data_IF_037756144813
#
_entry.id   IF_037756144813
#
_cell.length_a   1.000
_cell.length_b   1.000
_cell.length_c   1.000
_cell.angle_alpha   90.00
_cell.angle_beta   90.00
_cell.angle_gamma   90.00
#
_symmetry.space_group_name_H-M   'P 1'
#
loop_
_entity.id
_entity.type
_entity.pdbx_description
1 polymer ?
2 water ?
#
# COMPACT_ATOMS: atom_id res chain seq x y z
N UNK A 1 -10.49 17.97 -11.24
CA UNK A 1 -10.20 19.44 -11.19
C UNK A 1 -8.76 19.87 -10.94
N UNK A 2 -8.26 20.70 -11.84
CA UNK A 2 -6.94 21.28 -11.74
C UNK A 2 -7.07 22.78 -11.48
N UNK A 3 -6.25 23.24 -10.54
CA UNK A 3 -6.16 24.62 -10.18
C UNK A 3 -4.66 25.00 -10.23
N UNK A 4 -4.30 25.86 -11.18
CA UNK A 4 -2.91 26.25 -11.32
C UNK A 4 -2.68 27.69 -11.77
N UNK A 5 -1.52 28.23 -11.49
CA UNK A 5 -1.18 29.57 -11.93
C UNK A 5 -0.72 29.47 -13.38
N UNK A 6 -1.22 30.38 -14.20
CA UNK A 6 -0.90 30.37 -15.61
C UNK A 6 -0.46 31.78 -15.96
N UNK A 7 0.67 31.81 -16.70
CA UNK A 7 1.41 32.97 -17.24
C UNK A 7 1.62 32.75 -18.75
N UNK A 8 0.94 33.55 -19.56
CA UNK A 8 1.01 33.51 -21.03
C UNK A 8 0.52 32.28 -21.77
N UNK A 9 -0.73 31.90 -21.52
CA UNK A 9 -1.29 30.73 -22.17
C UNK A 9 -0.72 29.43 -21.68
N UNK A 10 0.15 29.49 -20.66
CA UNK A 10 0.73 28.25 -20.13
C UNK A 10 0.77 28.19 -18.61
N UNK A 11 0.66 26.98 -18.08
CA UNK A 11 0.75 26.79 -16.64
C UNK A 11 2.21 27.08 -16.22
N UNK A 12 2.37 27.97 -15.25
CA UNK A 12 3.68 28.34 -14.69
C UNK A 12 3.41 28.72 -13.23
N UNK A 13 4.07 28.05 -12.30
CA UNK A 13 3.85 28.34 -10.88
C UNK A 13 3.06 27.26 -10.16
N UNK A 14 2.68 27.50 -8.90
CA UNK A 14 1.92 26.58 -8.05
C UNK A 14 0.67 25.98 -8.71
N UNK A 15 0.43 24.71 -8.41
CA UNK A 15 -0.75 24.02 -8.93
C UNK A 15 -1.15 22.88 -8.01
N UNK A 16 -2.44 22.58 -8.02
CA UNK A 16 -3.03 21.48 -7.27
C UNK A 16 -4.12 20.81 -8.10
N UNK A 17 -4.19 19.49 -7.97
CA UNK A 17 -5.15 18.65 -8.65
C UNK A 17 -6.01 17.91 -7.63
N UNK A 18 -7.32 17.88 -7.86
CA UNK A 18 -8.25 17.17 -6.99
C UNK A 18 -8.90 16.10 -7.84
N UNK A 19 -9.34 15.01 -7.21
CA UNK A 19 -10.02 13.99 -7.98
C UNK A 19 -11.51 14.26 -7.79
N UNK A 20 -12.36 13.51 -8.48
CA UNK A 20 -13.80 13.74 -8.43
C UNK A 20 -14.41 13.87 -7.02
N UNK A 21 -13.95 13.07 -6.07
CA UNK A 21 -14.47 13.17 -4.72
C UNK A 21 -13.90 14.38 -4.00
N UNK A 22 -13.07 15.16 -4.71
CA UNK A 22 -12.49 16.35 -4.12
C UNK A 22 -11.24 16.17 -3.27
N UNK A 23 -10.66 14.97 -3.28
CA UNK A 23 -9.43 14.69 -2.55
C UNK A 23 -8.26 15.33 -3.25
N UNK A 24 -7.40 15.98 -2.50
CA UNK A 24 -6.22 16.56 -3.10
C UNK A 24 -5.35 15.41 -3.59
N UNK A 25 -5.05 15.32 -4.88
CA UNK A 25 -4.19 14.21 -5.31
C UNK A 25 -2.84 14.66 -5.85
N UNK A 26 -2.66 15.95 -6.04
CA UNK A 26 -1.36 16.40 -6.50
C UNK A 26 -1.10 17.82 -6.08
N UNK A 27 0.13 18.06 -5.67
CA UNK A 27 0.56 19.38 -5.29
C UNK A 27 1.98 19.59 -5.83
N UNK A 28 2.16 20.63 -6.61
CA UNK A 28 3.48 20.91 -7.13
C UNK A 28 3.42 22.25 -7.82
N UNK A 29 4.12 22.34 -8.93
CA UNK A 29 4.13 23.53 -9.74
C UNK A 29 4.38 23.08 -11.18
N UNK A 30 4.05 23.96 -12.12
CA UNK A 30 4.29 23.68 -13.54
C UNK A 30 5.23 24.74 -14.07
N UNK A 31 5.94 24.38 -15.14
CA UNK A 31 6.82 25.27 -15.85
C UNK A 31 6.55 24.95 -17.31
N UNK A 32 6.11 25.95 -18.08
CA UNK A 32 5.80 25.76 -19.50
C UNK A 32 4.80 24.62 -19.75
N UNK A 33 3.79 24.51 -18.90
CA UNK A 33 2.80 23.46 -19.07
C UNK A 33 3.26 22.07 -18.65
N UNK A 34 4.50 21.94 -18.16
CA UNK A 34 5.03 20.64 -17.69
C UNK A 34 5.34 20.67 -16.18
N UNK A 35 4.90 19.63 -15.47
CA UNK A 35 5.18 19.55 -14.03
C UNK A 35 6.65 19.74 -13.86
N UNK A 36 7.03 20.44 -12.79
CA UNK A 36 8.42 20.78 -12.57
C UNK A 36 8.81 20.88 -11.08
N UNK A 37 10.08 20.60 -10.78
CA UNK A 37 10.54 20.67 -9.41
C UNK A 37 10.00 19.56 -8.53
N UNK A 38 10.04 19.78 -7.22
CA UNK A 38 9.56 18.78 -6.27
C UNK A 38 8.06 18.73 -6.19
N UNK A 39 7.50 17.59 -6.57
CA UNK A 39 6.06 17.42 -6.56
C UNK A 39 5.63 16.25 -5.67
N UNK A 40 4.41 16.35 -5.16
CA UNK A 40 3.76 15.40 -4.29
C UNK A 40 2.51 14.86 -4.96
N UNK A 41 2.39 13.54 -5.00
CA UNK A 41 1.24 12.86 -5.55
C UNK A 41 0.62 12.11 -4.36
N UNK A 42 -0.66 12.31 -4.10
CA UNK A 42 -1.27 11.63 -2.97
C UNK A 42 -2.30 10.65 -3.45
N UNK A 43 -2.25 9.47 -2.86
CA UNK A 43 -3.19 8.40 -3.18
C UNK A 43 -4.31 8.47 -2.16
N UNK A 44 -5.52 8.07 -2.58
CA UNK A 44 -6.72 8.07 -1.72
C UNK A 44 -6.48 7.33 -0.42
N UNK A 45 -5.64 6.30 -0.44
CA UNK A 45 -5.37 5.56 0.77
C UNK A 45 -4.45 6.26 1.78
N UNK A 46 -3.93 7.43 1.45
CA UNK A 46 -3.06 8.12 2.40
C UNK A 46 -1.59 7.99 2.11
N UNK A 47 -1.26 7.12 1.17
CA UNK A 47 0.13 6.97 0.78
C UNK A 47 0.46 8.11 -0.18
N UNK A 48 1.73 8.30 -0.47
CA UNK A 48 2.12 9.33 -1.41
C UNK A 48 3.46 9.07 -2.07
N UNK A 49 3.67 9.75 -3.18
CA UNK A 49 4.91 9.66 -3.92
C UNK A 49 5.44 11.08 -4.00
N UNK A 50 6.71 11.26 -3.68
CA UNK A 50 7.33 12.57 -3.69
C UNK A 50 8.74 12.57 -4.25
N UNK A 51 9.03 13.60 -5.04
CA UNK A 51 10.37 13.74 -5.59
C UNK A 51 10.44 14.81 -6.66
N UNK A 52 11.65 15.16 -7.05
CA UNK A 52 11.84 16.12 -8.12
C UNK A 52 11.47 15.41 -9.43
N UNK A 53 10.57 15.97 -10.24
CA UNK A 53 10.25 15.28 -11.50
C UNK A 53 11.32 15.53 -12.57
N UNK A 54 11.35 14.67 -13.58
CA UNK A 54 12.34 14.83 -14.64
C UNK A 54 11.79 15.90 -15.60
N UNK A 55 12.48 16.14 -16.71
CA UNK A 55 12.04 17.19 -17.60
C UNK A 55 10.76 16.94 -18.38
N UNK A 56 10.25 15.73 -18.34
CA UNK A 56 8.99 15.46 -18.99
C UNK A 56 7.90 15.49 -17.91
N UNK A 57 8.29 15.92 -16.71
CA UNK A 57 7.34 15.99 -15.61
C UNK A 57 6.99 14.64 -15.00
N UNK A 58 7.82 13.63 -15.25
CA UNK A 58 7.59 12.27 -14.73
C UNK A 58 8.38 12.00 -13.44
N UNK A 59 7.80 11.15 -12.59
CA UNK A 59 8.40 10.77 -11.30
C UNK A 59 9.46 9.71 -11.60
N UNK A 60 10.57 10.19 -12.12
CA UNK A 60 11.68 9.35 -12.55
C UNK A 60 12.96 9.95 -12.01
N UNK A 61 13.74 9.14 -11.31
CA UNK A 61 14.99 9.64 -10.77
C UNK A 61 15.56 8.66 -9.75
N UNK A 62 16.65 9.08 -9.10
CA UNK A 62 17.35 8.27 -8.11
C UNK A 62 16.98 8.63 -6.68
N UNK A 63 16.28 9.74 -6.48
CA UNK A 63 15.93 10.18 -5.14
C UNK A 63 14.44 10.40 -4.96
N UNK A 64 13.67 9.49 -5.53
CA UNK A 64 12.22 9.55 -5.45
C UNK A 64 11.85 8.70 -4.24
N UNK A 65 10.69 9.00 -3.66
CA UNK A 65 10.24 8.26 -2.52
C UNK A 65 8.77 7.96 -2.47
N UNK A 66 8.47 6.75 -2.01
CA UNK A 66 7.10 6.37 -1.74
C UNK A 66 7.00 6.50 -0.22
N UNK A 67 5.98 7.22 0.24
CA UNK A 67 5.76 7.41 1.68
C UNK A 67 4.46 6.72 2.09
N UNK A 68 4.56 5.84 3.09
CA UNK A 68 3.39 5.13 3.63
C UNK A 68 2.43 6.13 4.30
N UNK A 69 1.20 5.68 4.63
CA UNK A 69 0.18 6.53 5.27
C UNK A 69 0.50 7.10 6.63
N UNK A 70 1.54 6.64 7.32
CA UNK A 70 1.87 7.25 8.61
C UNK A 70 2.70 8.54 8.37
N UNK A 71 2.98 8.81 7.09
CA UNK A 71 3.75 9.99 6.66
C UNK A 71 5.18 10.02 7.21
N UNK A 72 5.69 8.85 7.59
CA UNK A 72 7.01 8.73 8.19
C UNK A 72 7.85 7.65 7.51
N UNK A 73 7.29 6.44 7.45
CA UNK A 73 7.97 5.29 6.86
C UNK A 73 8.00 5.50 5.35
N UNK A 74 9.16 5.27 4.72
CA UNK A 74 9.24 5.48 3.29
C UNK A 74 10.20 4.52 2.63
N UNK A 75 10.08 4.42 1.32
CA UNK A 75 10.95 3.59 0.50
C UNK A 75 11.53 4.60 -0.48
N UNK A 76 12.82 4.82 -0.31
CA UNK A 76 13.59 5.82 -1.01
C UNK A 76 14.58 5.29 -2.04
N UNK A 77 14.61 5.91 -3.21
CA UNK A 77 15.54 5.50 -4.23
C UNK A 77 15.15 5.76 -5.68
N UNK A 78 15.43 4.75 -6.50
CA UNK A 78 15.20 4.84 -7.92
C UNK A 78 13.80 4.43 -8.41
N UNK A 79 13.12 5.36 -9.06
CA UNK A 79 11.80 5.09 -9.59
C UNK A 79 11.83 5.58 -11.03
N UNK A 80 11.07 4.93 -11.91
CA UNK A 80 10.95 5.37 -13.27
C UNK A 80 9.46 5.49 -13.53
N UNK A 81 9.03 6.70 -13.84
CA UNK A 81 7.63 6.97 -14.12
C UNK A 81 6.73 6.50 -12.96
N UNK A 82 7.18 6.70 -11.73
CA UNK A 82 6.39 6.27 -10.58
C UNK A 82 6.49 4.81 -10.13
N UNK A 83 7.20 3.97 -10.89
CA UNK A 83 7.36 2.55 -10.54
C UNK A 83 8.69 2.38 -9.83
N UNK A 84 8.65 1.75 -8.66
CA UNK A 84 9.83 1.53 -7.85
C UNK A 84 10.75 0.48 -8.45
N UNK A 85 11.99 0.88 -8.79
CA UNK A 85 12.99 -0.04 -9.33
C UNK A 85 13.83 -0.55 -8.18
N UNK A 86 14.21 0.34 -7.26
CA UNK A 86 14.96 -0.05 -6.09
C UNK A 86 14.80 0.95 -4.94
N UNK A 87 14.00 0.59 -3.95
CA UNK A 87 13.77 1.47 -2.82
C UNK A 87 14.32 0.87 -1.55
N UNK A 88 14.92 1.72 -0.74
CA UNK A 88 15.48 1.31 0.52
C UNK A 88 14.63 1.97 1.58
N UNK A 89 14.48 1.27 2.68
CA UNK A 89 13.71 1.72 3.82
C UNK A 89 14.34 2.97 4.39
N UNK A 90 13.47 3.91 4.73
CA UNK A 90 13.90 5.20 5.24
C UNK A 90 12.79 5.83 6.06
N UNK A 91 13.14 6.92 6.73
CA UNK A 91 12.22 7.69 7.53
C UNK A 91 12.20 9.13 7.01
N UNK A 92 10.99 9.67 6.83
CA UNK A 92 10.85 11.04 6.38
C UNK A 92 11.16 11.86 7.64
N UNK A 93 12.30 12.54 7.67
CA UNK A 93 12.67 13.33 8.85
C UNK A 93 12.01 14.70 8.93
N UNK A 94 11.82 15.36 7.80
CA UNK A 94 11.20 16.69 7.76
C UNK A 94 10.98 17.15 6.32
N UNK A 95 10.20 18.22 6.15
CA UNK A 95 9.92 18.74 4.83
C UNK A 95 10.22 20.24 4.65
N UNK A 96 11.45 20.66 4.96
CA UNK A 96 11.83 22.07 4.81
C UNK A 96 11.56 22.61 3.40
N UNK A 97 10.76 23.66 3.33
CA UNK A 97 10.37 24.31 2.09
C UNK A 97 9.58 23.29 1.28
N UNK A 98 9.87 23.09 0.02
CA UNK A 98 9.02 22.10 -0.61
C UNK A 98 9.45 20.66 -0.37
N UNK A 99 10.71 20.48 0.00
CA UNK A 99 11.26 19.15 0.01
C UNK A 99 11.50 18.26 1.20
N UNK A 100 11.25 16.96 0.99
CA UNK A 100 11.43 15.96 2.05
C UNK A 100 12.89 15.65 2.26
N UNK A 101 13.25 15.38 3.52
CA UNK A 101 14.61 14.96 3.84
C UNK A 101 14.46 13.55 4.45
N UNK A 102 15.18 12.61 3.86
CA UNK A 102 15.11 11.22 4.27
C UNK A 102 16.36 10.72 4.96
N UNK A 103 16.15 9.79 5.89
CA UNK A 103 17.24 9.17 6.65
C UNK A 103 17.05 7.67 6.40
N UNK A 104 18.05 6.99 5.83
CA UNK A 104 17.95 5.55 5.57
C UNK A 104 18.02 4.75 6.87
N UNK A 105 17.29 3.65 6.91
CA UNK A 105 17.32 2.81 8.08
C UNK A 105 18.46 1.84 7.86
N UNK A 106 19.00 1.28 8.95
CA UNK A 106 20.11 0.33 8.81
C UNK A 106 19.59 -0.95 8.14
N UNK A 107 20.46 -1.61 7.39
CA UNK A 107 20.05 -2.84 6.75
C UNK A 107 20.37 -2.85 5.27
N UNK A 108 20.26 -4.01 4.65
CA UNK A 108 20.55 -4.10 3.24
C UNK A 108 19.34 -4.47 2.40
N UNK A 109 18.15 -4.52 2.99
CA UNK A 109 16.98 -4.90 2.20
C UNK A 109 16.58 -3.81 1.20
N UNK A 110 16.41 -4.24 -0.04
CA UNK A 110 16.00 -3.31 -1.08
C UNK A 110 14.63 -3.83 -1.51
N UNK A 111 13.75 -2.94 -1.97
CA UNK A 111 12.42 -3.33 -2.41
C UNK A 111 12.24 -2.88 -3.83
N UNK A 112 11.37 -3.56 -4.56
CA UNK A 112 11.09 -3.14 -5.92
C UNK A 112 9.67 -3.57 -6.26
N UNK A 113 9.16 -3.02 -7.35
CA UNK A 113 7.82 -3.34 -7.82
C UNK A 113 7.86 -4.82 -8.24
N UNK A 114 6.90 -5.58 -7.71
CA UNK A 114 6.84 -7.02 -7.87
C UNK A 114 5.36 -7.47 -7.88
N UNK A 115 4.57 -6.96 -8.82
CA UNK A 115 3.17 -7.34 -8.91
C UNK A 115 3.10 -8.85 -9.16
N UNK A 116 2.17 -9.54 -8.51
CA UNK A 116 1.99 -10.99 -8.65
C UNK A 116 1.30 -11.40 -9.97
N UNK A 117 1.36 -12.69 -10.31
CA UNK A 117 0.69 -13.24 -11.51
C UNK A 117 -0.22 -14.38 -11.00
N UNK A 118 -0.77 -15.19 -11.92
CA UNK A 118 -1.65 -16.33 -11.58
C UNK A 118 -0.88 -17.38 -10.83
N UNK A 119 0.41 -17.41 -11.07
CA UNK A 119 1.22 -18.45 -10.48
C UNK A 119 2.18 -18.02 -9.42
N UNK A 120 2.72 -16.83 -9.60
CA UNK A 120 3.73 -16.35 -8.70
C UNK A 120 3.20 -15.28 -7.77
N UNK A 121 3.37 -15.49 -6.48
CA UNK A 121 2.88 -14.54 -5.49
C UNK A 121 3.93 -13.46 -5.21
N UNK A 122 5.21 -13.81 -5.32
CA UNK A 122 6.27 -12.86 -5.02
C UNK A 122 7.67 -13.37 -5.32
N UNK A 123 8.57 -12.48 -5.71
CA UNK A 123 9.94 -12.89 -5.92
C UNK A 123 10.66 -13.06 -4.57
N UNK A 124 10.08 -12.54 -3.49
CA UNK A 124 10.69 -12.63 -2.14
C UNK A 124 9.59 -12.91 -1.13
N UNK A 125 9.06 -14.13 -1.16
CA UNK A 125 7.97 -14.54 -0.29
C UNK A 125 8.20 -14.27 1.17
N UNK A 126 9.47 -14.22 1.58
CA UNK A 126 9.79 -14.02 2.99
C UNK A 126 10.33 -12.66 3.42
N UNK A 127 10.25 -11.67 2.54
CA UNK A 127 10.70 -10.30 2.88
C UNK A 127 9.45 -9.61 3.41
N UNK A 128 9.38 -9.32 4.72
CA UNK A 128 8.17 -8.67 5.25
C UNK A 128 8.01 -7.23 4.82
N UNK A 129 6.76 -6.76 4.77
CA UNK A 129 6.53 -5.36 4.46
C UNK A 129 6.91 -4.63 5.74
N UNK A 130 7.81 -3.64 5.63
CA UNK A 130 8.25 -2.89 6.80
C UNK A 130 7.20 -2.08 7.57
N UNK A 131 6.24 -1.50 6.87
CA UNK A 131 5.20 -0.74 7.54
C UNK A 131 4.28 -1.69 8.32
N UNK A 132 3.88 -2.79 7.70
CA UNK A 132 2.99 -3.76 8.35
C UNK A 132 3.65 -4.50 9.54
N UNK A 133 4.95 -4.80 9.43
CA UNK A 133 5.60 -5.53 10.50
C UNK A 133 5.69 -4.76 11.83
N UNK A 134 5.51 -3.45 11.78
CA UNK A 134 5.53 -2.66 13.00
C UNK A 134 4.12 -2.56 13.58
N UNK A 135 3.14 -3.05 12.86
CA UNK A 135 1.80 -2.87 13.35
C UNK A 135 0.99 -4.07 13.72
N UNK A 136 1.35 -5.23 13.17
CA UNK A 136 0.52 -6.39 13.39
C UNK A 136 1.37 -7.66 13.49
N UNK A 137 0.80 -8.72 14.06
CA UNK A 137 1.51 -9.99 14.13
C UNK A 137 0.50 -11.14 14.09
N UNK A 138 0.96 -12.32 13.70
CA UNK A 138 0.05 -13.44 13.64
C UNK A 138 0.19 -14.27 14.90
N UNK A 139 -0.92 -14.77 15.42
CA UNK A 139 -0.88 -15.63 16.59
C UNK A 139 -2.17 -16.41 16.65
N UNK A 140 -2.31 -17.21 17.70
CA UNK A 140 -3.51 -18.01 17.83
C UNK A 140 -4.71 -17.12 18.04
N UNK A 141 -5.72 -17.34 17.21
CA UNK A 141 -6.92 -16.54 17.29
C UNK A 141 -7.70 -16.81 18.57
N UNK A 142 -8.57 -15.87 18.96
CA UNK A 142 -9.41 -16.09 20.11
C UNK A 142 -10.80 -16.58 19.64
N UNK A 143 -10.94 -16.78 18.33
CA UNK A 143 -12.18 -17.37 17.79
C UNK A 143 -11.75 -18.84 17.78
N UNK A 144 -12.48 -19.66 18.51
CA UNK A 144 -12.14 -21.07 18.71
C UNK A 144 -11.93 -21.93 17.49
N UNK A 145 -12.89 -21.87 16.59
CA UNK A 145 -12.84 -22.67 15.37
C UNK A 145 -11.92 -22.07 14.34
N UNK A 146 -11.28 -20.96 14.66
CA UNK A 146 -10.50 -20.26 13.66
C UNK A 146 -9.07 -20.65 13.35
N UNK A 147 -8.28 -20.94 14.36
CA UNK A 147 -6.88 -21.25 14.09
C UNK A 147 -6.08 -19.98 14.35
N UNK A 148 -5.33 -19.52 13.35
CA UNK A 148 -4.54 -18.32 13.57
C UNK A 148 -5.36 -17.04 13.36
N UNK A 149 -4.88 -15.93 13.93
CA UNK A 149 -5.56 -14.67 13.78
C UNK A 149 -4.53 -13.57 13.61
N UNK A 150 -4.99 -12.36 13.28
CA UNK A 150 -4.12 -11.21 13.09
C UNK A 150 -4.31 -10.26 14.28
N UNK A 151 -3.23 -9.82 14.91
CA UNK A 151 -3.37 -8.92 16.06
C UNK A 151 -2.59 -7.62 15.90
N UNK A 152 -3.05 -6.56 16.55
CA UNK A 152 -2.32 -5.30 16.49
C UNK A 152 -1.16 -5.30 17.48
N UNK A 153 -0.02 -4.72 17.10
CA UNK A 153 1.12 -4.62 18.00
C UNK A 153 1.02 -3.36 18.82
N UNK A 154 0.20 -2.42 18.38
CA UNK A 154 0.11 -1.15 19.06
C UNK A 154 -1.29 -0.62 19.05
N UNK A 155 -1.50 0.43 19.85
CA UNK A 155 -2.79 1.10 19.95
C UNK A 155 -2.84 2.15 18.83
N UNK A 156 -3.95 2.21 18.11
CA UNK A 156 -4.11 3.15 17.03
C UNK A 156 -5.55 3.61 16.95
N UNK A 157 -5.76 4.75 16.30
CA UNK A 157 -7.11 5.28 16.18
C UNK A 157 -7.85 4.73 14.98
N UNK A 158 -9.05 5.26 14.70
CA UNK A 158 -9.91 4.88 13.58
C UNK A 158 -9.24 5.24 12.26
N UNK A 159 -9.60 4.53 11.20
CA UNK A 159 -9.05 4.74 9.86
C UNK A 159 -7.57 4.53 9.65
N UNK A 160 -6.99 3.57 10.37
CA UNK A 160 -5.58 3.30 10.22
C UNK A 160 -5.29 2.03 9.43
N UNK A 161 -4.43 2.17 8.42
CA UNK A 161 -4.01 1.03 7.61
C UNK A 161 -3.09 0.19 8.49
N UNK A 162 -3.41 -1.10 8.60
CA UNK A 162 -2.66 -1.96 9.49
C UNK A 162 -1.96 -3.08 8.79
N UNK A 163 -2.59 -3.56 7.73
CA UNK A 163 -2.06 -4.70 7.02
C UNK A 163 -2.45 -4.69 5.54
N UNK A 164 -1.71 -5.44 4.73
CA UNK A 164 -1.94 -5.52 3.29
C UNK A 164 -2.36 -6.88 2.89
N UNK A 165 -3.23 -6.94 1.90
CA UNK A 165 -3.72 -8.21 1.42
C UNK A 165 -3.22 -8.44 -0.02
N UNK A 166 -2.07 -9.13 -0.15
CA UNK A 166 -1.51 -9.44 -1.46
C UNK A 166 -1.72 -10.93 -1.71
N UNK A 167 -1.67 -11.34 -2.97
CA UNK A 167 -1.82 -12.75 -3.32
C UNK A 167 -1.71 -12.92 -4.82
N UNK A 168 -1.85 -14.16 -5.32
CA UNK A 168 -1.82 -14.38 -6.75
C UNK A 168 -3.11 -13.78 -7.33
N UNK A 169 -3.07 -13.40 -8.60
CA UNK A 169 -4.22 -12.82 -9.25
C UNK A 169 -4.86 -13.82 -10.19
N UNK A 170 -6.11 -14.17 -9.90
CA UNK A 170 -6.83 -15.13 -10.72
C UNK A 170 -8.23 -14.61 -11.06
N UNK A 171 -8.93 -15.33 -11.94
CA UNK A 171 -10.25 -14.94 -12.39
C UNK A 171 -11.39 -15.43 -11.49
N UNK A 172 -12.49 -14.69 -11.48
CA UNK A 172 -13.65 -15.08 -10.69
C UNK A 172 -14.14 -16.44 -11.16
N UNK A 173 -14.00 -16.69 -12.46
CA UNK A 173 -14.42 -17.95 -13.04
C UNK A 173 -13.66 -19.11 -12.44
N UNK A 174 -12.32 -19.04 -12.45
CA UNK A 174 -11.53 -20.12 -11.88
C UNK A 174 -11.93 -20.38 -10.44
N UNK A 175 -12.18 -19.32 -9.68
CA UNK A 175 -12.54 -19.49 -8.29
C UNK A 175 -13.90 -20.17 -8.19
N UNK A 176 -14.82 -19.81 -9.07
CA UNK A 176 -16.15 -20.40 -9.04
C UNK A 176 -16.23 -21.74 -9.77
N UNK A 177 -15.15 -22.16 -10.45
CA UNK A 177 -15.12 -23.47 -11.07
C UNK A 177 -14.84 -24.38 -9.84
N UNK A 178 -13.70 -25.06 -9.72
CA UNK A 178 -13.49 -25.93 -8.54
C UNK A 178 -13.82 -25.21 -7.23
N UNK A 179 -13.77 -25.89 -6.08
CA UNK A 179 -14.25 -25.22 -4.87
C UNK A 179 -13.69 -25.18 -3.44
N UNK A 180 -14.61 -24.78 -2.56
CA UNK A 180 -14.44 -24.51 -1.13
C UNK A 180 -13.15 -24.77 -0.39
N UNK A 181 -12.63 -25.99 -0.46
CA UNK A 181 -11.40 -26.27 0.27
C UNK A 181 -10.23 -25.41 -0.20
N UNK A 182 -10.27 -24.99 -1.47
CA UNK A 182 -9.21 -24.18 -2.06
C UNK A 182 -9.50 -22.67 -2.04
N UNK A 183 -10.70 -22.28 -1.61
CA UNK A 183 -11.05 -20.87 -1.57
C UNK A 183 -10.94 -20.21 -0.21
N UNK A 184 -10.27 -20.85 0.74
CA UNK A 184 -10.16 -20.26 2.05
C UNK A 184 -9.67 -18.82 2.09
N UNK A 185 -8.71 -18.49 1.24
CA UNK A 185 -8.11 -17.17 1.22
C UNK A 185 -8.31 -16.30 0.00
N UNK A 186 -9.52 -16.29 -0.55
CA UNK A 186 -9.75 -15.50 -1.73
C UNK A 186 -10.45 -14.20 -1.40
N UNK A 187 -10.11 -13.15 -2.13
CA UNK A 187 -10.70 -11.85 -1.92
C UNK A 187 -10.91 -11.22 -3.29
N UNK A 188 -12.12 -10.76 -3.54
CA UNK A 188 -12.42 -10.16 -4.82
C UNK A 188 -11.77 -8.78 -4.88
N UNK A 189 -10.87 -8.58 -5.83
CA UNK A 189 -10.21 -7.28 -5.95
C UNK A 189 -11.11 -6.38 -6.80
N UNK A 190 -11.48 -6.86 -7.98
CA UNK A 190 -12.40 -6.12 -8.82
C UNK A 190 -13.13 -7.05 -9.74
N UNK A 191 -14.00 -6.47 -10.54
CA UNK A 191 -14.83 -7.20 -11.48
C UNK A 191 -14.10 -8.27 -12.30
N UNK A 192 -12.82 -8.04 -12.54
CA UNK A 192 -12.01 -8.96 -13.31
C UNK A 192 -11.02 -9.79 -12.50
N UNK A 193 -10.73 -9.37 -11.27
CA UNK A 193 -9.69 -10.07 -10.49
C UNK A 193 -10.01 -10.50 -9.06
N UNK A 194 -9.48 -11.66 -8.69
CA UNK A 194 -9.61 -12.21 -7.35
C UNK A 194 -8.19 -12.42 -6.85
N UNK A 195 -7.92 -12.02 -5.61
CA UNK A 195 -6.60 -12.22 -5.02
C UNK A 195 -6.68 -13.49 -4.15
N UNK A 196 -5.68 -14.36 -4.27
CA UNK A 196 -5.68 -15.60 -3.50
C UNK A 196 -4.30 -15.88 -2.89
N UNK A 197 -4.29 -16.50 -1.71
CA UNK A 197 -3.04 -16.89 -1.05
C UNK A 197 -3.20 -18.41 -0.88
N UNK A 198 -2.78 -19.17 -1.89
CA UNK A 198 -2.89 -20.63 -1.86
C UNK A 198 -1.72 -21.44 -1.42
N UNK A 199 -1.76 -22.62 -2.02
CA UNK A 199 -0.76 -23.68 -2.00
C UNK A 199 -0.08 -23.77 -0.63
N UNK A 200 1.23 -23.55 -0.63
CA UNK A 200 1.94 -23.63 0.64
C UNK A 200 2.06 -22.24 1.27
N UNK A 201 1.77 -21.21 0.46
CA UNK A 201 1.89 -19.81 0.90
C UNK A 201 0.93 -19.34 1.97
N UNK A 202 -0.07 -20.15 2.26
CA UNK A 202 -1.03 -19.81 3.28
C UNK A 202 -0.37 -19.91 4.67
N UNK A 203 0.87 -20.41 4.77
CA UNK A 203 1.54 -20.47 6.07
C UNK A 203 2.68 -19.44 6.18
N UNK A 204 2.73 -18.72 7.29
CA UNK A 204 3.73 -17.68 7.48
C UNK A 204 5.19 -18.07 7.41
N UNK A 205 5.51 -19.34 7.60
CA UNK A 205 6.90 -19.77 7.52
C UNK A 205 7.28 -19.89 6.05
N UNK A 206 6.27 -19.87 5.17
CA UNK A 206 6.50 -19.95 3.74
C UNK A 206 6.20 -18.62 2.99
N UNK A 207 5.29 -17.81 3.52
CA UNK A 207 4.93 -16.50 2.93
C UNK A 207 4.57 -15.53 4.03
N UNK A 208 5.34 -14.48 4.17
CA UNK A 208 5.00 -13.47 5.17
C UNK A 208 5.24 -12.04 4.65
N UNK A 209 5.26 -11.88 3.33
CA UNK A 209 5.44 -10.56 2.71
C UNK A 209 4.24 -9.66 3.05
N UNK A 210 3.08 -10.27 3.20
CA UNK A 210 1.88 -9.55 3.55
C UNK A 210 1.10 -10.50 4.43
N UNK A 211 0.26 -9.95 5.31
CA UNK A 211 -0.42 -10.75 6.30
C UNK A 211 -1.94 -10.57 6.41
N UNK A 212 -2.50 -9.76 5.52
CA UNK A 212 -3.92 -9.46 5.54
C UNK A 212 -4.86 -10.64 5.46
N UNK A 213 -4.42 -11.72 4.81
CA UNK A 213 -5.23 -12.89 4.66
C UNK A 213 -5.38 -13.61 5.99
N UNK A 214 -4.70 -13.13 7.02
CA UNK A 214 -4.78 -13.74 8.35
C UNK A 214 -5.92 -13.22 9.20
N UNK A 215 -6.44 -12.03 8.88
CA UNK A 215 -7.54 -11.47 9.64
C UNK A 215 -8.76 -12.37 9.51
N UNK A 216 -9.44 -12.64 10.62
CA UNK A 216 -10.62 -13.47 10.57
C UNK A 216 -11.93 -12.69 10.37
N UNK A 217 -12.93 -13.40 9.84
CA UNK A 217 -14.24 -12.82 9.62
C UNK A 217 -14.98 -12.59 10.94
N UNK A 218 -15.78 -11.52 10.98
CA UNK A 218 -16.62 -11.24 12.13
C UNK A 218 -17.81 -10.43 11.67
N UNK A 219 -18.93 -10.60 12.34
CA UNK A 219 -20.13 -9.83 12.01
C UNK A 219 -20.17 -8.51 12.76
N UNK A 220 -19.25 -8.30 13.69
CA UNK A 220 -19.14 -7.01 14.38
C UNK A 220 -17.65 -6.69 14.27
N UNK A 221 -17.15 -6.49 13.04
CA UNK A 221 -15.72 -6.22 12.83
C UNK A 221 -15.14 -4.90 13.34
N UNK A 222 -13.84 -4.89 13.62
CA UNK A 222 -13.19 -3.63 14.01
C UNK A 222 -12.32 -3.08 12.86
N UNK A 223 -12.26 -3.79 11.73
CA UNK A 223 -11.52 -3.36 10.55
C UNK A 223 -12.35 -3.60 9.31
N UNK A 224 -11.86 -3.11 8.19
CA UNK A 224 -12.57 -3.21 6.92
C UNK A 224 -11.53 -3.33 5.80
N UNK A 225 -11.88 -3.99 4.69
CA UNK A 225 -10.99 -4.10 3.53
C UNK A 225 -11.09 -2.78 2.78
N UNK A 226 -9.98 -2.30 2.28
CA UNK A 226 -9.99 -1.05 1.53
C UNK A 226 -9.02 -1.18 0.37
N UNK A 227 -9.28 -0.47 -0.72
CA UNK A 227 -8.39 -0.46 -1.88
C UNK A 227 -7.06 0.20 -1.49
N UNK A 228 -5.94 -0.29 -2.01
CA UNK A 228 -4.67 0.30 -1.66
C UNK A 228 -3.65 0.18 -2.81
N UNK A 229 -2.93 1.26 -3.14
CA UNK A 229 -1.93 1.19 -4.22
C UNK A 229 -0.58 1.06 -3.52
N UNK A 230 0.03 -0.11 -3.62
CA UNK A 230 1.27 -0.41 -2.92
C UNK A 230 2.46 -0.37 -3.87
N UNK A 231 3.57 0.32 -3.51
CA UNK A 231 4.73 0.38 -4.43
C UNK A 231 5.42 -0.92 -4.78
N UNK A 232 5.18 -1.96 -4.00
CA UNK A 232 5.78 -3.26 -4.28
C UNK A 232 4.73 -4.25 -4.82
N UNK A 233 3.57 -4.32 -4.18
CA UNK A 233 2.55 -5.27 -4.62
C UNK A 233 1.60 -4.74 -5.69
N UNK A 234 1.55 -3.44 -5.91
CA UNK A 234 0.61 -2.91 -6.90
C UNK A 234 -0.79 -2.68 -6.34
N UNK A 235 -1.86 -2.71 -7.16
CA UNK A 235 -3.24 -2.50 -6.68
C UNK A 235 -3.75 -3.71 -5.90
N UNK A 236 -3.92 -3.53 -4.61
CA UNK A 236 -4.37 -4.63 -3.80
C UNK A 236 -5.38 -4.06 -2.83
N UNK A 237 -5.60 -4.78 -1.74
CA UNK A 237 -6.51 -4.30 -0.71
C UNK A 237 -5.66 -4.21 0.55
N UNK A 238 -6.14 -3.42 1.49
CA UNK A 238 -5.47 -3.30 2.74
C UNK A 238 -6.55 -3.49 3.79
N UNK A 239 -6.11 -3.55 5.04
CA UNK A 239 -7.01 -3.67 6.15
C UNK A 239 -6.85 -2.37 6.94
N UNK A 240 -7.97 -1.69 7.17
CA UNK A 240 -8.00 -0.40 7.84
C UNK A 240 -8.89 -0.44 9.07
N UNK A 241 -8.48 0.17 10.19
CA UNK A 241 -9.33 0.14 11.40
C UNK A 241 -10.64 0.91 11.22
N UNK A 242 -11.69 0.45 11.88
CA UNK A 242 -13.01 1.08 11.79
C UNK A 242 -13.22 1.95 13.01
N UNK A 243 -12.40 1.70 14.02
CA UNK A 243 -12.49 2.38 15.29
C UNK A 243 -11.13 2.23 15.98
N UNK A 244 -10.96 2.90 17.11
CA UNK A 244 -9.71 2.76 17.81
C UNK A 244 -9.57 1.29 18.20
N UNK A 245 -8.33 0.86 18.26
CA UNK A 245 -7.99 -0.50 18.57
C UNK A 245 -6.83 -0.42 19.56
N UNK A 246 -6.86 -1.28 20.57
CA UNK A 246 -5.81 -1.30 21.56
C UNK A 246 -4.78 -2.32 21.12
N UNK A 247 -3.64 -2.30 21.80
CA UNK A 247 -2.55 -3.21 21.55
C UNK A 247 -3.01 -4.64 21.90
N UNK A 248 -2.59 -5.60 21.08
CA UNK A 248 -2.94 -7.02 21.22
C UNK A 248 -4.42 -7.36 20.99
N UNK A 249 -5.14 -6.50 20.28
CA UNK A 249 -6.53 -6.81 19.98
C UNK A 249 -6.54 -7.59 18.65
N UNK A 250 -7.40 -8.60 18.55
CA UNK A 250 -7.53 -9.33 17.30
C UNK A 250 -8.24 -8.41 16.32
N UNK A 251 -7.79 -8.43 15.07
CA UNK A 251 -8.34 -7.63 13.99
C UNK A 251 -9.30 -8.53 13.21
N UNK A 252 -10.53 -8.07 13.00
CA UNK A 252 -11.49 -8.88 12.26
C UNK A 252 -12.12 -8.01 11.18
N UNK A 253 -12.56 -8.64 10.09
CA UNK A 253 -13.12 -7.93 8.95
C UNK A 253 -14.44 -8.54 8.44
N UNK A 254 -15.27 -7.74 7.79
CA UNK A 254 -16.50 -8.25 7.21
C UNK A 254 -16.09 -8.98 5.94
N UNK A 255 -16.95 -9.88 5.49
CA UNK A 255 -16.71 -10.63 4.26
C UNK A 255 -16.39 -9.69 3.10
N UNK A 256 -15.44 -10.08 2.27
CA UNK A 256 -15.06 -9.23 1.16
C UNK A 256 -15.96 -9.40 -0.05
N UNK A 257 -15.62 -10.42 -0.85
CA UNK A 257 -16.28 -10.78 -2.12
C UNK A 257 -17.31 -9.84 -2.76
#
# INVERSE_FOLDING_TARGET
VLQGTYVDGELNGPAQEYDTDGRLIFKGQYKDNIRHGVCWIYYPDGGSLVGEVNEDGEMTGEKIAYVYPDERTALYGKFIDGEMIEGKLATLMSTEEGRPHFELMPGNSVYHFDKSTSSCISTNALLPDPYESERVYVAESLISSAGEGLFSKVAVGPNTVMSFYNGVRITHQEVDSRDWALNGNTLSLDEETVIDVPEPYNHVSKYCASLGHKANHSFTPNCIYDMFVHPRFGPIKCIRTLRAVEADEELTVAYGY
#
